data_IF_341211812694
#
_entry.id   IF_341211812694
#
_cell.length_a   1.000
_cell.length_b   1.000
_cell.length_c   1.000
_cell.angle_alpha   90.00
_cell.angle_beta   90.00
_cell.angle_gamma   90.00
#
_symmetry.space_group_name_H-M   'P 1'
#
loop_
_entity.id
_entity.type
_entity.pdbx_description
1 polymer ?
#
# COMPACT_ATOMS: atom_id res chain seq x y z
N UNK A 1 0.71 25.95 -6.18
CA UNK A 1 1.37 25.00 -5.35
C UNK A 1 1.30 25.75 -3.75
N UNK A 2 0.04 24.68 -3.47
CA UNK A 2 0.25 24.87 -1.58
C UNK A 2 1.70 24.43 -0.95
N UNK A 3 2.64 24.73 -0.33
CA UNK A 3 3.58 24.17 0.45
C UNK A 3 3.25 23.21 1.36
N UNK A 4 4.39 22.44 1.33
CA UNK A 4 3.88 20.83 2.39
C UNK A 4 3.53 21.40 3.44
N UNK A 5 2.49 21.33 4.34
CA UNK A 5 2.37 21.05 5.61
C UNK A 5 1.82 19.99 6.51
N UNK A 6 2.93 19.22 7.25
CA UNK A 6 2.49 18.07 7.57
C UNK A 6 1.18 17.83 8.74
N UNK A 7 1.30 19.31 9.23
CA UNK A 7 -0.23 19.08 10.10
C UNK A 7 -1.33 18.55 9.65
N UNK A 8 -1.46 19.13 8.70
CA UNK A 8 -2.71 19.46 7.32
C UNK A 8 -2.86 17.68 6.49
N UNK A 9 -1.55 17.03 6.26
CA UNK A 9 -1.62 16.25 5.44
C UNK A 9 -1.99 14.75 6.50
N UNK A 10 -1.40 15.57 7.90
CA UNK A 10 -1.83 14.06 9.02
C UNK A 10 -3.21 14.05 8.97
N UNK A 11 -3.82 15.64 9.04
CA UNK A 11 -5.44 15.27 9.43
C UNK A 11 -6.28 14.95 8.20
N UNK A 12 -5.64 14.95 6.81
CA UNK A 12 -6.62 14.79 5.92
C UNK A 12 -6.56 13.09 6.28
N UNK A 13 -5.09 12.41 6.55
CA UNK A 13 -5.35 11.35 6.59
C UNK A 13 -5.99 10.55 7.45
N UNK A 14 -6.02 11.61 8.54
CA UNK A 14 -6.69 10.94 9.57
C UNK A 14 -7.77 11.15 9.86
N UNK A 15 -8.95 11.76 8.82
CA UNK A 15 -10.32 11.95 8.36
C UNK A 15 -10.44 10.85 7.20
N UNK A 16 -9.58 10.46 6.43
CA UNK A 16 -9.65 9.36 5.28
C UNK A 16 -10.02 8.10 6.30
N UNK A 17 -9.13 8.05 7.17
CA UNK A 17 -8.83 6.34 7.36
C UNK A 17 -10.54 6.47 8.64
N UNK A 18 -11.10 7.42 9.52
CA UNK A 18 -11.85 7.69 10.01
C UNK A 18 -13.06 7.36 9.23
N UNK A 19 -13.73 8.11 8.40
CA UNK A 19 -14.79 7.83 7.39
C UNK A 19 -14.93 7.11 6.75
N UNK A 20 -13.38 6.50 6.46
CA UNK A 20 -13.29 5.34 5.13
C UNK A 20 -13.70 4.17 6.04
N UNK A 21 -13.50 4.25 7.19
CA UNK A 21 -12.97 2.94 8.07
C UNK A 21 -14.70 2.45 8.32
N UNK A 22 -15.16 3.91 8.81
CA UNK A 22 -16.49 4.19 9.06
C UNK A 22 -17.56 3.05 8.08
N UNK A 23 -17.43 3.84 6.71
CA UNK A 23 -18.44 2.86 5.71
C UNK A 23 -17.80 1.52 5.08
N UNK A 24 -16.29 1.51 4.90
CA UNK A 24 -16.38 0.07 5.19
C UNK A 24 -16.87 -0.79 6.31
N UNK A 25 -17.04 -0.86 7.18
CA UNK A 25 -17.28 -1.51 8.38
C UNK A 25 -18.88 -1.42 8.44
N UNK A 26 -19.60 -0.04 8.24
CA UNK A 26 -20.90 0.10 8.55
C UNK A 26 -21.32 -0.86 7.23
N UNK A 27 -21.27 -1.06 6.12
CA UNK A 27 -21.81 -1.97 4.93
C UNK A 27 -21.78 -3.18 5.11
N UNK A 28 -20.08 -3.60 5.69
CA UNK A 28 -19.75 -5.23 6.26
C UNK A 28 -20.55 -5.50 7.17
N UNK A 29 -20.81 -5.03 8.30
CA UNK A 29 -21.20 -5.53 9.51
C UNK A 29 -22.99 -5.11 8.81
N UNK A 30 -23.66 -4.42 8.59
CA UNK A 30 -24.80 -4.34 7.69
C UNK A 30 -25.33 -5.53 7.20
N UNK A 31 -24.67 -6.18 6.60
CA UNK A 31 -24.41 -7.27 5.24
C UNK A 31 -24.28 -8.28 6.54
N UNK A 32 -23.60 -8.66 7.11
CA UNK A 32 -23.23 -9.78 8.49
C UNK A 32 -24.54 -9.76 9.30
N UNK A 33 -25.16 -8.32 10.03
CA UNK A 33 -26.13 -8.58 10.87
C UNK A 33 -27.64 -9.10 9.60
N UNK A 34 -27.97 -8.76 8.51
CA UNK A 34 -28.89 -8.91 7.57
C UNK A 34 -28.77 -10.66 7.46
N UNK A 35 -27.37 -11.64 7.00
CA UNK A 35 -27.25 -12.44 6.93
C UNK A 35 -27.32 -13.62 8.26
N UNK A 36 -27.16 -12.97 9.19
CA UNK A 36 -27.54 -13.71 10.32
C UNK A 36 -28.45 -13.72 11.48
N UNK A 37 -29.51 -12.85 10.62
CA UNK A 37 -31.01 -12.63 11.20
C UNK A 37 -31.29 -13.89 11.07
N UNK A 38 -32.33 -14.11 11.67
CA UNK A 38 -33.21 -15.74 12.00
C UNK A 38 -34.60 -15.14 11.44
N UNK A 39 -34.71 -15.84 10.23
CA UNK A 39 -36.18 -15.87 9.63
C UNK A 39 -37.04 -16.96 9.31
N UNK A 40 -37.23 -17.22 10.89
CA UNK A 40 -37.82 -18.37 11.25
C UNK A 40 -37.75 -19.72 10.42
N UNK A 41 -36.87 -19.70 8.92
CA UNK A 41 -36.13 -20.74 9.31
C UNK A 41 -35.44 -21.65 9.85
N UNK A 42 -35.85 -23.11 10.34
CA UNK A 42 -34.98 -23.73 11.17
C UNK A 42 -33.96 -24.64 9.79
N UNK A 43 -32.95 -25.20 10.00
CA UNK A 43 -32.15 -25.95 9.20
C UNK A 43 -32.48 -27.21 9.08
N UNK A 44 -32.55 -27.28 7.91
CA UNK A 44 -33.02 -29.45 7.63
C UNK A 44 -32.38 -30.03 8.45
N UNK A 45 -31.02 -29.75 8.75
CA UNK A 45 -30.14 -30.64 9.57
C UNK A 45 -30.20 -29.27 10.94
N UNK A 46 -30.10 -29.89 12.17
CA UNK A 46 -29.64 -29.33 13.32
C UNK A 46 -27.83 -29.51 12.96
N UNK A 47 -26.80 -28.33 12.87
CA UNK A 47 -25.34 -28.11 12.65
C UNK A 47 -24.90 -28.03 11.57
N UNK A 48 -26.02 -28.03 10.41
CA UNK A 48 -25.12 -27.89 8.69
C UNK A 48 -24.95 -26.37 9.01
N UNK A 49 -23.99 -26.18 8.03
CA UNK A 49 -22.89 -25.05 8.17
C UNK A 49 -23.64 -24.50 6.49
N UNK A 50 -24.37 -23.23 6.95
CA UNK A 50 -25.16 -22.50 5.90
C UNK A 50 -24.54 -21.51 5.28
N UNK A 51 -23.65 -22.63 4.00
CA UNK A 51 -22.74 -21.98 2.53
C UNK A 51 -23.55 -20.85 2.12
N UNK A 52 -24.73 -20.46 1.83
CA UNK A 52 -25.20 -19.00 1.35
C UNK A 52 -25.18 -17.61 2.32
N UNK A 53 -24.97 -18.07 3.60
CA UNK A 53 -24.93 -16.77 4.71
C UNK A 53 -23.43 -16.49 4.44
N UNK A 54 -22.51 -17.73 4.80
CA UNK A 54 -20.99 -17.41 4.29
C UNK A 54 -20.47 -16.66 3.33
N UNK A 55 -20.97 -17.29 2.47
CA UNK A 55 -20.87 -16.54 0.95
C UNK A 55 -21.54 -14.90 0.61
N UNK A 56 -22.85 -14.82 1.57
CA UNK A 56 -22.75 -13.23 0.97
C UNK A 56 -22.27 -12.30 2.34
N UNK A 57 -21.71 -12.59 3.57
CA UNK A 57 -21.27 -12.35 4.18
C UNK A 57 -19.99 -12.10 3.67
N UNK A 58 -18.81 -12.90 2.98
CA UNK A 58 -18.04 -12.74 2.53
C UNK A 58 -17.92 -11.90 1.24
N UNK A 59 -19.22 -11.91 0.67
CA UNK A 59 -18.90 -10.91 -0.80
C UNK A 59 -19.11 -9.40 -0.30
N UNK A 60 -20.11 -9.31 0.83
CA UNK A 60 -20.54 -7.94 1.62
C UNK A 60 -18.78 -6.96 2.30
N UNK A 61 -18.80 -8.03 2.82
CA UNK A 61 -17.21 -6.96 3.97
C UNK A 61 -16.42 -7.14 2.20
N UNK A 62 -16.26 -7.84 1.51
CA UNK A 62 -15.05 -7.79 0.54
C UNK A 62 -15.37 -5.98 -0.64
N UNK A 63 -16.82 -6.10 -1.19
CA UNK A 63 -17.02 -5.83 -1.70
C UNK A 63 -17.16 -3.79 -1.08
N UNK A 64 -17.91 -4.15 -0.34
CA UNK A 64 -17.24 -2.96 0.90
C UNK A 64 -16.07 -2.45 0.70
N UNK A 65 -14.82 -3.41 1.53
CA UNK A 65 -13.11 -3.02 1.17
C UNK A 65 -13.18 -2.53 0.03
N UNK A 66 -13.63 -3.32 -1.38
CA UNK A 66 -13.04 -2.98 -2.11
C UNK A 66 -13.77 -1.58 -2.87
N UNK A 67 -14.67 -1.06 -2.70
CA UNK A 67 -15.55 -0.04 -3.02
C UNK A 67 -14.76 1.17 -1.98
N UNK A 68 -14.34 1.00 -0.75
CA UNK A 68 -13.98 2.24 0.08
C UNK A 68 -12.64 2.64 0.40
N UNK A 69 -11.48 1.35 0.30
CA UNK A 69 -10.49 1.62 -0.16
C UNK A 69 -10.16 1.96 -1.90
N UNK A 70 -10.94 2.35 -3.25
CA UNK A 70 -11.08 3.06 -4.44
C UNK A 70 -11.44 4.34 -3.62
N UNK A 71 -12.51 4.78 -2.80
CA UNK A 71 -12.96 5.92 -2.53
C UNK A 71 -11.19 6.79 -2.06
N UNK A 72 -11.13 6.34 -1.11
CA UNK A 72 -10.10 6.54 -0.15
C UNK A 72 -8.66 6.83 -0.56
N UNK A 73 -8.18 5.86 -1.60
CA UNK A 73 -7.17 5.56 -1.81
C UNK A 73 -5.82 7.03 -2.00
N UNK A 74 -6.16 7.88 -2.67
CA UNK A 74 -5.80 9.32 -2.89
C UNK A 74 -6.08 10.19 -1.73
N UNK A 75 -7.00 9.67 -0.09
CA UNK A 75 -7.06 10.41 0.32
C UNK A 75 -5.98 10.35 1.60
N UNK A 76 -6.29 9.09 2.32
CA UNK A 76 -5.60 8.46 3.00
C UNK A 76 -4.46 6.81 2.93
N UNK A 77 -4.55 6.44 1.58
CA UNK A 77 -3.70 5.11 1.59
C UNK A 77 -5.05 4.11 1.60
N UNK A 78 -6.25 4.82 1.65
CA UNK A 78 -7.10 3.61 2.43
C UNK A 78 -7.11 2.25 3.29
N UNK A 79 -6.24 2.59 4.37
CA UNK A 79 -5.91 0.88 5.11
C UNK A 79 -7.25 0.66 6.19
N UNK A 80 -7.79 1.39 6.54
CA UNK A 80 -9.08 0.60 7.48
C UNK A 80 -8.88 -0.25 8.39
N UNK A 81 -7.46 -0.85 8.90
CA UNK A 81 -7.20 -1.49 9.47
C UNK A 81 -5.73 -1.48 10.06
N UNK A 82 -5.61 -1.55 11.34
CA UNK A 82 -4.57 -1.62 12.14
C UNK A 82 -3.20 -2.48 12.28
N UNK A 83 -3.53 -3.69 11.20
CA UNK A 83 -2.34 -4.63 11.02
C UNK A 83 -1.99 -4.44 9.52
N UNK A 84 -2.83 -3.67 8.67
CA UNK A 84 -2.05 -3.06 7.49
C UNK A 84 -1.67 -1.98 7.19
N UNK A 85 -1.91 -1.02 8.49
CA UNK A 85 -1.15 0.18 9.03
C UNK A 85 0.47 -0.50 9.72
N UNK A 86 0.50 -1.31 10.28
CA UNK A 86 1.67 -1.59 10.91
C UNK A 86 2.18 -2.46 10.10
N UNK A 87 1.93 -3.08 9.04
CA UNK A 87 2.80 -3.73 8.05
C UNK A 87 3.78 -2.47 7.14
N UNK A 88 2.94 -1.39 6.69
CA UNK A 88 3.50 -0.11 6.47
C UNK A 88 4.50 0.63 6.99
N UNK A 89 4.10 0.59 8.28
CA UNK A 89 5.11 1.23 9.14
C UNK A 89 6.61 -0.03 9.17
N UNK A 90 6.29 -0.88 9.18
CA UNK A 90 7.71 -2.21 9.08
C UNK A 90 8.22 -1.73 7.81
N UNK A 91 7.61 -1.68 6.66
CA UNK A 91 8.38 -1.57 5.32
C UNK A 91 8.74 -0.12 5.20
N UNK A 92 8.44 1.04 6.18
CA UNK A 92 8.79 2.29 6.21
C UNK A 92 8.14 3.12 5.39
N UNK A 93 6.60 2.51 4.70
CA UNK A 93 6.23 3.29 4.19
C UNK A 93 4.95 4.20 4.75
N UNK A 94 4.58 4.10 5.84
CA UNK A 94 3.94 4.90 7.26
C UNK A 94 4.90 5.46 8.44
N UNK A 95 4.94 6.73 8.17
CA UNK A 95 5.69 6.67 9.56
C UNK A 95 4.84 6.44 11.02
N UNK A 96 6.23 5.93 12.30
CA UNK A 96 5.16 5.56 13.27
C UNK A 96 4.47 6.75 14.32
N UNK A 97 4.63 7.57 13.70
CA UNK A 97 4.07 8.94 14.39
C UNK A 97 2.73 9.47 13.25
N UNK A 98 2.36 9.20 12.26
CA UNK A 98 1.60 9.17 11.53
C UNK A 98 0.59 7.58 11.88
N UNK A 99 1.45 6.38 12.59
CA UNK A 99 0.00 4.93 12.34
C UNK A 99 -0.57 5.62 13.80
N UNK A 100 0.24 6.06 14.49
CA UNK A 100 -0.28 6.44 16.23
C UNK A 100 -1.69 7.38 16.14
N UNK A 101 -1.79 8.01 15.14
CA UNK A 101 -2.98 8.94 14.87
C UNK A 101 -4.13 8.32 14.10
N UNK A 102 -3.50 7.19 13.18
CA UNK A 102 -4.55 6.15 11.93
C UNK A 102 -5.01 5.35 12.79
N UNK A 103 -4.33 4.80 13.36
CA UNK A 103 -4.80 3.80 14.38
C UNK A 103 -6.11 3.82 15.01
N UNK A 104 -6.06 4.92 15.81
CA UNK A 104 -7.02 5.75 16.98
C UNK A 104 -7.99 5.81 15.62
N UNK A 105 -7.82 6.65 14.81
CA UNK A 105 -9.27 6.68 13.97
C UNK A 105 -9.78 5.69 13.53
N UNK A 106 -9.48 4.66 13.09
CA UNK A 106 -9.76 3.30 12.56
C UNK A 106 -10.77 2.91 13.65
N UNK A 107 -10.12 2.67 15.18
CA UNK A 107 -10.76 1.89 16.02
C UNK A 107 -12.34 3.53 16.34
N UNK A 108 -12.14 4.32 16.02
CA UNK A 108 -13.25 5.07 16.19
C UNK A 108 -14.12 4.77 15.21
N UNK A 109 -13.55 5.27 14.19
CA UNK A 109 -14.58 4.86 12.68
C UNK A 109 -15.48 3.33 12.55
N UNK A 110 -14.47 2.80 12.99
CA UNK A 110 -15.48 1.03 13.09
C UNK A 110 -16.58 1.32 14.32
N UNK A 111 -15.63 1.72 15.50
CA UNK A 111 -17.32 1.52 16.53
C UNK A 111 -18.30 2.54 16.15
N UNK A 112 -18.54 3.76 15.91
CA UNK A 112 -18.89 4.46 15.34
C UNK A 112 -20.03 3.27 14.30
N UNK A 113 -19.30 3.08 12.95
CA UNK A 113 -19.81 1.89 12.65
C UNK A 113 -20.78 0.81 13.25
N UNK A 114 -20.40 -0.08 14.05
CA UNK A 114 -20.66 -0.77 15.26
C UNK A 114 -21.91 -0.13 15.41
N UNK A 115 -21.77 0.79 15.94
CA UNK A 115 -23.37 1.72 16.75
C UNK A 115 -24.15 1.98 16.01
N UNK A 116 -23.57 2.57 14.78
CA UNK A 116 -25.17 2.95 13.79
C UNK A 116 -25.92 1.47 13.20
N UNK A 117 -24.95 0.54 13.36
CA UNK A 117 -25.44 -1.04 12.62
C UNK A 117 -26.83 -0.80 13.20
N UNK A 118 -26.43 -1.07 14.76
CA UNK A 118 -27.05 -1.25 15.93
C UNK A 118 -28.25 -0.70 16.41
N UNK A 119 -28.09 0.77 15.68
CA UNK A 119 -29.35 1.70 15.93
C UNK A 119 -30.02 2.07 14.58
N UNK A 120 -29.60 1.55 13.50
CA UNK A 120 -30.33 1.70 12.03
C UNK A 120 -30.96 0.41 11.92
N UNK A 121 -30.45 -0.42 11.56
CA UNK A 121 -30.72 -2.35 10.96
C UNK A 121 -31.73 -2.85 12.27
N UNK A 122 -32.65 -3.07 11.85
CA UNK A 122 -33.33 -3.56 12.91
C UNK A 122 -33.00 -5.22 13.52
N UNK A 123 -33.32 -5.26 15.05
CA UNK A 123 -32.92 -6.31 15.58
C UNK A 123 -32.38 -6.08 16.52
N UNK A 124 -32.38 -5.87 18.40
CA UNK A 124 -32.01 -6.02 19.06
C UNK A 124 -30.35 -6.44 19.62
N UNK A 125 -29.79 -7.53 19.04
CA UNK A 125 -28.39 -8.30 19.20
C UNK A 125 -27.77 -7.81 18.09
N UNK A 126 -26.02 -8.05 18.55
CA UNK A 126 -25.54 -7.45 17.42
C UNK A 126 -24.77 -8.73 17.10
N UNK A 127 -25.20 -9.23 15.68
CA UNK A 127 -24.86 -10.00 15.06
C UNK A 127 -23.73 -10.20 14.06
N UNK A 128 -22.63 -9.34 14.38
CA UNK A 128 -21.76 -9.10 13.45
C UNK A 128 -20.50 -8.94 14.20
N UNK A 129 -20.36 -9.40 15.16
CA UNK A 129 -19.39 -9.64 16.13
C UNK A 129 -18.68 -10.84 15.97
N UNK A 130 -17.58 -10.73 16.16
CA UNK A 130 -16.12 -12.40 16.21
C UNK A 130 -16.48 -12.96 16.69
N UNK A 131 -16.13 -14.45 16.90
CA UNK A 131 -16.34 -15.79 17.93
C UNK A 131 -15.68 -16.85 17.13
N UNK A 132 -15.32 -17.46 18.01
CA UNK A 132 -14.45 -18.68 17.69
C UNK A 132 -15.69 -19.74 16.99
N UNK A 133 -15.65 -20.46 16.39
CA UNK A 133 -16.32 -21.76 15.87
C UNK A 133 -16.44 -23.06 16.94
N UNK A 134 -17.19 -23.74 16.22
CA UNK A 134 -17.88 -24.81 16.93
C UNK A 134 -16.14 -25.64 17.41
N UNK A 135 -15.66 -26.29 17.98
CA UNK A 135 -14.45 -27.00 18.16
C UNK A 135 -13.20 -26.45 17.90
N UNK A 136 -13.17 -24.86 18.08
CA UNK A 136 -11.65 -24.29 17.98
C UNK A 136 -11.81 -23.32 19.02
N UNK A 137 -9.83 -23.88 19.01
CA UNK A 137 -9.20 -23.54 20.00
C UNK A 137 -8.63 -22.25 20.03
N UNK A 138 -8.40 -21.66 21.01
CA UNK A 138 -7.58 -20.24 21.18
C UNK A 138 -6.61 -19.86 19.82
N UNK A 139 -5.65 -21.03 20.25
CA UNK A 139 -4.53 -21.42 19.55
C UNK A 139 -4.69 -21.36 17.68
N UNK A 140 -5.34 -22.26 17.58
CA UNK A 140 -5.81 -22.51 16.37
C UNK A 140 -6.56 -21.39 15.34
N UNK A 141 -7.46 -20.89 16.35
CA UNK A 141 -8.30 -19.27 15.97
C UNK A 141 -7.15 -18.26 15.78
N UNK A 142 -5.67 -18.08 16.50
CA UNK A 142 -4.54 -17.51 16.49
C UNK A 142 -4.27 -17.85 15.09
N UNK A 143 -3.78 -18.67 14.77
CA UNK A 143 -3.03 -19.23 13.72
C UNK A 143 -3.72 -19.04 12.02
N UNK A 144 -5.10 -18.75 12.64
CA UNK A 144 -6.15 -18.55 11.47
C UNK A 144 -5.99 -17.28 11.15
N UNK A 145 -6.46 -16.46 12.07
CA UNK A 145 -6.44 -15.18 11.73
C UNK A 145 -5.09 -14.70 11.46
N UNK A 146 -3.55 -15.27 11.91
CA UNK A 146 -2.32 -15.26 11.25
C UNK A 146 -2.82 -15.16 9.94
N UNK A 147 -2.70 -16.63 9.41
CA UNK A 147 -2.70 -16.46 8.03
C UNK A 147 -3.79 -15.53 6.86
N UNK A 148 -5.00 -15.80 7.29
CA UNK A 148 -6.00 -14.73 6.78
C UNK A 148 -5.84 -13.44 6.64
N UNK A 149 -5.18 -12.72 7.70
CA UNK A 149 -4.22 -11.73 7.59
C UNK A 149 -3.13 -11.38 6.51
N UNK A 150 -2.09 -12.32 6.99
CA UNK A 150 -1.17 -12.43 5.80
C UNK A 150 -1.39 -12.18 4.63
N UNK A 151 -2.53 -13.07 3.98
CA UNK A 151 -3.14 -13.30 2.46
C UNK A 151 -3.52 -11.97 2.31
N UNK A 152 -3.90 -10.95 3.06
CA UNK A 152 -5.04 -9.51 2.68
C UNK A 152 -3.51 -8.75 2.78
N UNK A 153 -2.43 -8.52 4.07
CA UNK A 153 -1.32 -7.57 3.50
C UNK A 153 -0.64 -7.91 2.90
N UNK A 154 -0.31 -9.11 2.52
CA UNK A 154 0.70 -9.46 1.51
C UNK A 154 0.17 -9.09 -0.35
N UNK A 155 -0.85 -9.42 -0.60
CA UNK A 155 -2.08 -8.24 -1.97
C UNK A 155 -1.25 -7.00 -1.64
N UNK A 156 -2.02 -6.29 -0.34
CA UNK A 156 -1.72 -5.13 -0.31
C UNK A 156 -0.27 -4.62 -0.82
N UNK A 157 1.09 -5.36 -0.05
CA UNK A 157 2.11 -5.09 -0.21
C UNK A 157 2.67 -4.94 -1.87
N UNK A 158 1.99 -6.25 -2.24
CA UNK A 158 2.33 -6.46 -3.96
C UNK A 158 1.56 -5.48 -4.41
N UNK A 159 0.20 -5.24 -4.39
CA UNK A 159 -0.19 -4.16 -5.31
C UNK A 159 -0.05 -2.55 -5.12
N UNK A 160 0.26 -2.27 -4.31
CA UNK A 160 0.11 -0.99 -3.51
C UNK A 160 1.72 -0.28 -3.54
N UNK A 161 2.00 -1.05 -2.52
CA UNK A 161 3.46 -0.69 -2.16
C UNK A 161 4.57 -0.50 -3.34
N UNK A 162 3.96 -1.91 -4.55
CA UNK A 162 4.49 -1.70 -5.42
C UNK A 162 3.96 -1.11 -6.80
N UNK A 163 4.28 0.37 -7.19
CA UNK A 163 4.16 1.17 -8.04
C UNK A 163 4.33 0.57 -9.48
N UNK A 164 2.95 -0.43 -10.29
CA UNK A 164 3.15 -0.02 -11.17
C UNK A 164 1.69 -0.12 -12.18
N UNK A 165 1.84 0.17 -13.48
CA UNK A 165 0.84 0.95 -14.46
C UNK A 165 -0.78 0.26 -14.03
N UNK A 166 -0.81 -1.25 -13.20
CA UNK A 166 -1.59 -1.52 -13.01
C UNK A 166 -2.24 -1.33 -11.57
N UNK A 167 -1.19 -0.57 -10.77
CA UNK A 167 -1.76 -0.13 -9.63
C UNK A 167 -2.85 1.03 -9.22
N UNK A 168 -3.87 1.25 -9.99
CA UNK A 168 -5.36 1.52 -10.39
C UNK A 168 -6.55 0.64 -9.97
N UNK A 169 -5.92 -0.91 -10.45
CA UNK A 169 -6.80 -1.90 -10.03
C UNK A 169 -6.62 -2.53 -8.98
N UNK A 170 -5.54 -1.90 -7.79
CA UNK A 170 -5.20 -2.86 -6.61
C UNK A 170 -6.63 -3.18 -5.73
N UNK A 171 -7.55 -1.55 -5.38
CA UNK A 171 -8.43 -1.86 -4.32
C UNK A 171 -9.53 -3.18 -5.07
N UNK A 172 -9.53 -3.63 -6.25
CA UNK A 172 -10.20 -5.06 -6.58
C UNK A 172 -9.66 -6.24 -6.13
N UNK A 173 -8.39 -6.02 -5.94
CA UNK A 173 -6.94 -7.01 -5.74
C UNK A 173 -7.57 -7.27 -3.86
N UNK A 174 -7.32 -6.60 -3.36
CA UNK A 174 -7.18 -5.73 -2.26
C UNK A 174 -8.62 -6.72 -1.49
N UNK A 175 -9.67 -6.51 -2.03
CA UNK A 175 -11.49 -6.77 -2.16
C UNK A 175 -11.07 -8.21 -1.65
N UNK A 176 -10.69 -8.68 -3.51
CA UNK A 176 -10.81 -10.17 -3.46
C UNK A 176 -9.67 -10.89 -2.48
N UNK A 177 -8.61 -10.39 -2.24
CA UNK A 177 -8.08 -10.92 -1.15
C UNK A 177 -8.59 -11.41 0.16
N UNK A 178 -9.32 -10.24 0.92
CA UNK A 178 -10.61 -10.28 2.13
C UNK A 178 -11.48 -11.22 1.79
N UNK A 179 -12.43 -11.42 0.14
CA UNK A 179 -12.85 -12.30 0.36
C UNK A 179 -12.39 -13.86 0.04
N UNK A 180 -11.62 -14.01 -0.33
CA UNK A 180 -10.96 -15.54 -0.33
C UNK A 180 -10.83 -15.60 1.79
N UNK A 181 -9.96 -14.69 2.64
CA UNK A 181 -9.88 -14.77 3.78
C UNK A 181 -11.21 -14.80 4.38
N UNK A 182 -12.03 -14.38 4.26
CA UNK A 182 -14.08 -14.75 4.70
C UNK A 182 -14.11 -15.75 4.02
N UNK A 183 -14.33 -16.16 3.01
CA UNK A 183 -14.57 -17.48 2.48
C UNK A 183 -14.13 -18.63 3.74
N UNK A 184 -13.15 -18.58 3.63
CA UNK A 184 -12.10 -19.79 4.94
C UNK A 184 -12.10 -19.25 6.48
N UNK A 185 -12.41 -17.90 6.50
CA UNK A 185 -12.49 -17.48 8.50
C UNK A 185 -13.73 -17.50 9.05
N UNK A 186 -14.80 -17.70 8.36
CA UNK A 186 -16.14 -16.63 8.81
C UNK A 186 -16.67 -17.71 9.88
N UNK A 187 -16.71 -18.98 9.53
CA UNK A 187 -17.49 -20.10 10.06
C UNK A 187 -16.26 -20.50 11.41
N UNK A 188 -15.47 -19.90 11.16
CA UNK A 188 -14.20 -20.52 12.25
C UNK A 188 -13.67 -19.79 13.52
N UNK A 189 -13.42 -18.40 12.72
CA UNK A 189 -13.30 -17.12 13.79
C UNK A 189 -14.16 -15.91 13.85
N UNK A 190 -15.12 -16.05 12.90
CA UNK A 190 -15.93 -14.84 12.82
C UNK A 190 -15.08 -13.95 11.60
N UNK A 191 -13.70 -14.43 10.65
CA UNK A 191 -12.89 -13.65 10.32
C UNK A 191 -12.66 -12.38 10.71
N UNK A 192 -11.98 -11.98 12.03
CA UNK A 192 -11.53 -10.84 12.11
C UNK A 192 -10.45 -10.01 11.20
N UNK A 193 -9.62 -10.50 11.07
CA UNK A 193 -8.52 -9.76 9.88
C UNK A 193 -7.85 -8.86 10.32
N UNK A 194 -8.56 -7.75 11.02
CA UNK A 194 -8.34 -6.69 11.08
C UNK A 194 -8.52 -5.88 12.61
N UNK A 195 -7.90 -5.68 13.30
CA UNK A 195 -8.31 -5.27 14.76
C UNK A 195 -9.56 -4.26 15.04
N UNK A 196 -9.68 -3.29 14.33
CA UNK A 196 -10.62 -2.55 14.65
C UNK A 196 -11.95 -3.26 13.64
N UNK A 197 -12.24 -3.60 13.14
CA UNK A 197 -13.50 -4.84 12.72
C UNK A 197 -13.32 -5.91 14.09
N UNK A 198 -12.76 -5.93 14.94
CA UNK A 198 -12.86 -7.43 16.09
C UNK A 198 -13.32 -6.58 17.04
N UNK A 199 -12.95 -5.29 17.37
CA UNK A 199 -12.62 -4.52 18.85
C UNK A 199 -14.09 -3.88 18.78
N UNK A 200 -14.45 -3.52 17.31
CA UNK A 200 -15.63 -2.44 17.21
C UNK A 200 -17.01 -2.98 18.13
N UNK A 201 -17.30 -4.09 17.45
CA UNK A 201 -18.55 -4.66 18.29
C UNK A 201 -18.11 -5.12 19.42
N UNK A 202 -17.61 -5.77 19.98
CA UNK A 202 -16.98 -5.75 21.36
C UNK A 202 -16.98 -4.55 22.17
N UNK A 203 -16.70 -3.59 21.69
CA UNK A 203 -17.19 -2.25 22.28
C UNK A 203 -18.40 -1.81 23.05
N UNK A 204 -19.06 -1.84 21.90
CA UNK A 204 -20.67 -1.66 21.55
C UNK A 204 -21.48 -2.45 22.54
N UNK A 205 -21.19 -3.44 21.85
CA UNK A 205 -21.88 -4.29 23.18
C UNK A 205 -21.20 -4.68 25.03
N UNK A 206 -20.12 -3.84 24.89
CA UNK A 206 -19.52 -3.93 26.35
C UNK A 206 -19.46 -5.08 27.00
N UNK A 207 -18.65 -6.23 26.04
CA UNK A 207 -18.31 -7.80 26.25
C UNK A 207 -17.40 -8.13 25.51
N UNK A 208 -16.47 -8.52 26.01
CA UNK A 208 -15.14 -9.21 25.32
C UNK A 208 -14.84 -10.52 25.70
N UNK A 209 -14.83 -11.47 24.20
CA UNK A 209 -14.42 -12.54 24.70
C UNK A 209 -12.86 -12.92 25.41
N UNK A 210 -12.97 -13.81 26.35
CA UNK A 210 -11.54 -13.86 27.32
C UNK A 210 -10.55 -14.16 26.23
N UNK A 211 -10.43 -14.59 25.00
CA UNK A 211 -9.49 -15.41 24.20
C UNK A 211 -9.67 -13.84 22.73
N UNK A 212 -10.10 -12.58 23.48
CA UNK A 212 -10.41 -11.62 22.07
C UNK A 212 -8.60 -10.98 21.89
N UNK A 213 -8.10 -10.90 22.42
CA UNK A 213 -6.16 -11.01 21.77
C UNK A 213 -5.88 -11.92 20.75
N UNK A 214 -6.88 -13.01 20.25
CA UNK A 214 -6.13 -13.31 18.98
C UNK A 214 -6.31 -12.83 17.95
N UNK A 215 -7.44 -11.67 17.91
CA UNK A 215 -7.75 -10.37 16.52
C UNK A 215 -6.74 -9.45 16.87
N UNK A 216 -5.95 -9.44 17.54
CA UNK A 216 -4.88 -8.23 18.04
C UNK A 216 -3.64 -8.75 17.60
N UNK A 217 -3.27 -10.36 18.21
CA UNK A 217 -1.61 -10.97 17.47
C UNK A 217 -1.66 -12.08 16.50
N UNK A 218 -3.00 -12.50 16.18
CA UNK A 218 -2.54 -13.13 15.25
C UNK A 218 -2.75 -11.89 13.69
N UNK A 219 -3.81 -11.04 13.54
CA UNK A 219 -3.36 -10.16 12.58
C UNK A 219 -2.28 -9.43 12.86
N UNK A 220 -1.52 -9.36 13.76
CA UNK A 220 -0.11 -8.83 14.01
C UNK A 220 1.29 -9.55 13.62
N UNK A 221 0.98 -10.52 13.61
CA UNK A 221 1.92 -11.35 13.50
C UNK A 221 1.74 -12.05 11.61
N UNK A 222 0.67 -11.48 11.27
CA UNK A 222 0.40 -12.23 9.74
C UNK A 222 0.78 -11.32 9.39
N UNK A 223 0.54 -9.48 9.54
CA UNK A 223 1.15 -8.34 8.95
C UNK A 223 2.57 -8.54 8.92
N UNK A 224 3.41 -8.32 10.20
CA UNK A 224 4.81 -8.64 10.33
C UNK A 224 5.72 -9.93 9.45
N UNK A 225 4.93 -11.54 9.48
CA UNK A 225 5.16 -11.51 8.00
C UNK A 225 5.20 -11.69 7.12
N UNK A 226 4.33 -10.98 6.37
CA UNK A 226 3.80 -10.46 4.97
C UNK A 226 5.19 -9.19 5.08
N UNK A 227 5.02 -8.19 6.00
CA UNK A 227 6.25 -7.57 5.92
C UNK A 227 7.46 -7.81 5.73
N UNK A 228 7.74 -8.85 6.64
CA UNK A 228 9.07 -9.57 5.95
C UNK A 228 9.03 -10.39 4.95
N UNK A 229 8.32 -11.01 4.40
CA UNK A 229 8.50 -11.69 2.91
C UNK A 229 8.17 -10.90 1.82
N UNK A 230 7.39 -9.83 1.87
CA UNK A 230 7.48 -8.85 1.23
C UNK A 230 9.55 -7.83 0.79
N UNK A 231 9.70 -7.93 2.03
CA UNK A 231 11.11 -7.36 1.86
C UNK A 231 12.41 -8.16 1.86
N UNK A 232 12.24 -9.34 1.85
CA UNK A 232 12.63 -10.54 1.61
C UNK A 232 12.84 -10.30 -0.22
N UNK A 233 11.69 -10.62 -1.10
CA UNK A 233 11.35 -10.84 -2.30
C UNK A 233 11.95 -9.01 -2.89
N UNK A 234 12.21 -8.14 -2.69
CA UNK A 234 12.59 -6.89 -3.01
C UNK A 234 13.85 -7.26 -2.84
N UNK A 235 14.39 -7.75 -1.43
CA UNK A 235 15.92 -7.55 -1.22
C UNK A 235 16.78 -8.76 -2.59
N UNK A 236 15.87 -9.75 -3.17
CA UNK A 236 16.27 -10.73 -3.83
C UNK A 236 15.79 -10.18 -5.59
N UNK A 237 15.60 -8.75 -5.15
CA UNK A 237 14.83 -8.19 -7.29
C UNK A 237 13.96 -8.92 -7.74
N UNK A 238 13.15 -9.55 -7.16
CA UNK A 238 12.08 -10.59 -7.84
C UNK A 238 11.16 -9.51 -9.02
N UNK A 239 11.27 -8.77 -9.14
CA UNK A 239 11.03 -7.61 -10.48
C UNK A 239 11.77 -7.93 -11.83
N UNK A 240 12.90 -8.61 -11.17
CA UNK A 240 13.78 -9.15 -12.69
C UNK A 240 13.73 -10.45 -12.76
N UNK A 241 12.84 -11.39 -12.47
CA UNK A 241 12.82 -12.43 -12.66
C UNK A 241 11.11 -12.84 -13.17
N UNK A 242 10.62 -11.87 -12.89
CA UNK A 242 8.85 -11.40 -14.12
C UNK A 242 9.27 -11.56 -15.01
N UNK A 243 8.94 -11.85 -16.37
CA UNK A 243 9.11 -11.86 -17.58
C UNK A 243 8.28 -10.32 -18.07
N UNK A 244 8.28 -10.07 -19.24
CA UNK A 244 8.19 -9.31 -19.96
C UNK A 244 7.09 -7.54 -19.34
N UNK A 245 6.46 -8.11 -18.02
CA UNK A 245 5.49 -6.96 -17.79
C UNK A 245 6.33 -6.22 -16.92
N UNK A 246 7.24 -6.04 -16.59
CA UNK A 246 8.44 -5.21 -15.83
C UNK A 246 9.51 -4.44 -16.60
N UNK A 247 9.52 -5.06 -18.03
CA UNK A 247 10.64 -5.10 -18.58
C UNK A 247 10.76 -3.13 -18.98
N UNK A 248 10.02 -2.38 -18.90
CA UNK A 248 10.06 -0.81 -19.47
C UNK A 248 10.46 -0.25 -17.88
N UNK A 249 10.46 -1.25 -16.74
CA UNK A 249 10.58 -0.59 -15.27
C UNK A 249 12.39 -0.98 -15.27
N UNK A 250 12.88 -2.24 -15.95
CA UNK A 250 14.29 -2.51 -16.18
C UNK A 250 15.04 -1.08 -16.75
N UNK A 251 14.54 -0.82 -17.72
CA UNK A 251 14.72 0.31 -18.59
C UNK A 251 15.46 1.49 -17.82
N UNK A 252 13.80 1.74 -17.45
CA UNK A 252 13.87 3.32 -16.91
C UNK A 252 14.45 2.80 -15.56
N UNK A 253 15.13 1.99 -14.73
CA UNK A 253 15.72 2.17 -13.36
C UNK A 253 17.41 1.77 -14.13
N UNK A 254 17.43 1.39 -15.18
CA UNK A 254 18.62 1.12 -15.67
C UNK A 254 19.49 2.41 -15.95
N UNK A 255 18.01 3.31 -16.91
CA UNK A 255 18.29 4.41 -17.47
C UNK A 255 18.79 5.89 -16.24
N UNK A 256 18.02 5.31 -14.90
CA UNK A 256 18.21 6.42 -13.98
C UNK A 256 19.76 6.03 -13.47
N UNK A 257 19.81 4.89 -13.02
CA UNK A 257 21.46 4.15 -12.90
C UNK A 257 22.91 5.20 -13.33
N UNK A 258 22.18 5.04 -14.98
CA UNK A 258 23.20 5.51 -15.68
C UNK A 258 23.50 7.32 -16.08
N UNK A 259 22.17 7.60 -15.41
CA UNK A 259 22.31 9.16 -14.97
C UNK A 259 22.82 9.34 -13.92
N UNK A 260 22.57 8.91 -12.71
CA UNK A 260 23.42 8.89 -11.73
C UNK A 260 24.73 9.01 -11.91
N UNK A 261 25.37 8.02 -12.59
CA UNK A 261 26.57 7.56 -12.44
C UNK A 261 27.13 8.67 -13.31
N UNK A 262 27.12 8.91 -14.41
CA UNK A 262 27.20 10.31 -15.44
C UNK A 262 27.25 11.64 -13.91
N UNK A 263 25.93 11.76 -13.60
CA UNK A 263 26.05 13.23 -12.48
C UNK A 263 27.38 12.83 -11.93
N UNK A 264 27.85 11.68 -11.04
CA UNK A 264 28.93 11.67 -9.98
C UNK A 264 30.03 11.50 -10.76
N UNK A 265 30.17 11.66 -11.89
CA UNK A 265 31.87 11.85 -13.06
C UNK A 265 31.62 13.37 -12.73
N UNK A 266 30.70 13.66 -13.41
CA UNK A 266 30.18 14.73 -13.95
C UNK A 266 30.60 16.40 -13.45
N UNK A 267 30.15 15.43 -11.84
CA UNK A 267 30.53 16.69 -10.47
C UNK A 267 32.05 16.49 -10.37
N UNK A 268 32.81 15.42 -10.40
CA UNK A 268 34.25 15.38 -10.31
C UNK A 268 34.99 16.23 -11.43
N UNK A 269 34.73 16.31 -12.54
CA UNK A 269 35.31 17.25 -13.12
C UNK A 269 35.42 18.84 -12.92
N UNK A 270 36.33 19.70 -13.07
CA UNK A 270 36.66 20.81 -13.27
C UNK A 270 35.45 21.59 -14.24
N UNK A 271 35.27 22.71 -13.85
CA UNK A 271 34.07 23.60 -14.13
C UNK A 271 34.31 24.00 -15.37
N UNK A 272 35.22 24.11 -15.90
CA UNK A 272 35.72 24.52 -17.20
C UNK A 272 35.12 23.31 -18.42
N UNK A 273 35.24 22.14 -17.95
CA UNK A 273 34.68 20.79 -18.46
C UNK A 273 33.66 20.06 -18.30
N UNK A 274 32.46 20.48 -17.96
CA UNK A 274 31.24 19.79 -16.82
C UNK A 274 30.16 20.19 -18.59
N UNK A 275 30.71 21.10 -18.95
CA UNK A 275 29.56 21.78 -20.65
C UNK A 275 28.13 22.69 -19.61
N UNK A 276 28.07 23.39 -20.32
CA UNK A 276 26.90 23.72 -20.45
C UNK A 276 25.83 23.01 -20.33
N UNK A 277 24.94 22.85 -19.20
CA UNK A 277 23.75 22.10 -19.40
C UNK A 277 23.39 20.98 -19.07
N UNK A 278 24.66 20.02 -19.03
CA UNK A 278 24.51 19.17 -19.42
C UNK A 278 24.33 18.38 -17.91
N UNK A 279 24.97 18.37 -17.27
CA UNK A 279 24.63 18.49 -15.49
C UNK A 279 23.19 18.37 -14.94
N UNK A 280 22.67 19.67 -15.56
CA UNK A 280 21.48 19.83 -15.03
C UNK A 280 20.18 18.99 -15.76
N UNK A 281 20.44 18.65 -17.01
CA UNK A 281 19.84 17.42 -17.60
C UNK A 281 19.94 16.16 -17.27
N UNK A 282 20.89 15.57 -17.03
CA UNK A 282 21.07 14.33 -16.25
C UNK A 282 20.30 14.41 -14.36
N UNK A 283 20.63 15.45 -14.05
CA UNK A 283 19.89 15.65 -12.84
C UNK A 283 18.56 15.51 -12.84
N UNK A 284 18.02 16.45 -14.05
CA UNK A 284 16.03 16.54 -14.35
C UNK A 284 16.19 14.85 -14.37
N UNK A 285 16.89 14.40 -15.43
CA UNK A 285 16.63 12.68 -15.40
C UNK A 285 16.47 11.53 -14.41
N UNK A 286 17.56 12.06 -13.62
CA UNK A 286 17.87 11.36 -12.09
C UNK A 286 16.48 11.45 -11.27
N UNK A 287 16.47 12.75 -11.34
CA UNK A 287 15.37 12.95 -10.58
C UNK A 287 14.05 12.88 -11.32
N UNK A 288 13.53 12.08 -12.34
CA UNK A 288 12.26 12.09 -13.28
C UNK A 288 11.61 13.42 -13.74
N UNK A 289 11.96 14.25 -13.79
CA UNK A 289 12.14 15.27 -14.60
C UNK A 289 12.09 15.45 -15.94
N UNK A 290 12.86 14.82 -16.50
CA UNK A 290 13.18 14.39 -17.99
C UNK A 290 12.95 13.18 -18.03
N UNK A 291 12.55 12.50 -19.57
CA UNK A 291 12.06 11.09 -20.05
C UNK A 291 13.79 11.13 -20.70
N UNK A 292 14.45 10.00 -20.83
CA UNK A 292 15.55 9.12 -21.65
C UNK A 292 15.31 9.46 -22.77
N UNK A 293 14.38 9.99 -23.25
CA UNK A 293 13.93 9.77 -24.51
C UNK A 293 14.31 12.08 -25.47
N UNK A 294 14.20 12.60 -23.90
CA UNK A 294 14.67 14.41 -24.11
C UNK A 294 16.16 14.00 -23.85
N UNK A 295 16.90 13.10 -23.84
CA UNK A 295 18.44 13.03 -23.78
C UNK A 295 18.87 12.71 -25.34
N UNK A 296 18.21 11.91 -25.74
CA UNK A 296 18.20 11.86 -27.35
C UNK A 296 17.98 13.00 -28.44
N UNK A 297 16.91 13.72 -27.99
CA UNK A 297 16.72 14.99 -29.07
C UNK A 297 17.09 16.27 -28.33
N UNK A 298 18.53 16.13 -27.31
CA UNK A 298 19.23 17.11 -26.78
C UNK A 298 20.55 17.18 -27.28
N UNK A 299 21.30 16.37 -27.85
CA UNK A 299 22.39 15.97 -28.67
C UNK A 299 22.63 16.30 -29.49
N UNK A 300 22.81 17.79 -29.76
CA UNK A 300 23.79 18.46 -31.64
C UNK A 300 24.99 18.24 -30.73
N UNK A 301 25.84 17.11 -30.82
CA UNK A 301 27.40 17.18 -30.07
C UNK A 301 27.96 17.45 -31.55
N UNK A 302 27.84 19.22 -31.59
CA UNK A 302 28.88 19.85 -32.14
C UNK A 302 29.68 21.01 -31.17
N UNK A 303 30.88 20.97 -31.09
CA UNK A 303 31.40 21.84 -30.33
C UNK A 303 32.39 20.47 -29.29
N UNK A 304 33.39 20.12 -29.30
CA UNK A 304 34.79 19.82 -29.11
C UNK A 304 36.14 20.09 -30.02
N UNK A 305 35.54 19.85 -31.41
CA UNK A 305 36.73 20.04 -32.49
C UNK A 305 37.06 20.55 -33.24
N UNK A 306 35.61 21.93 -33.10
CA UNK A 306 36.01 23.53 -33.53
C UNK A 306 36.18 24.36 -33.28
N UNK A 307 36.35 24.11 -31.59
CA UNK A 307 36.77 25.90 -31.11
C UNK A 307 37.92 26.47 -30.93
N UNK A 308 37.85 27.55 -32.15
CA UNK A 308 39.69 28.31 -32.37
C UNK A 308 40.67 28.62 -31.48
N UNK A 309 39.91 28.81 -30.09
CA UNK A 309 40.57 28.99 -28.55
C UNK A 309 41.16 27.58 -28.37
N UNK A 310 41.41 26.17 -28.28
CA UNK A 310 41.77 25.42 -27.99
C UNK A 310 43.13 25.26 -29.25
N UNK A 311 42.72 25.36 -30.05
CA UNK A 311 44.01 25.65 -31.43
C UNK A 311 45.02 26.41 -31.54
N UNK A 312 44.93 27.77 -30.48
CA UNK A 312 46.10 28.61 -30.43
C UNK A 312 46.89 27.96 -29.21
N UNK A 313 46.64 26.85 -28.56
CA UNK A 313 47.68 26.36 -27.30
C UNK A 313 48.24 25.30 -27.54
N UNK A 314 48.22 25.24 -28.97
CA UNK A 314 49.36 23.63 -29.64
C UNK A 314 50.21 23.94 -30.56
N UNK A 315 50.62 25.31 -30.94
CA UNK A 315 51.54 25.32 -32.01
C UNK A 315 51.87 26.91 -31.60
N UNK A 316 53.05 26.94 -31.24
CA UNK A 316 54.05 28.45 -30.50
C UNK A 316 54.52 29.11 -31.65
N UNK A 317 54.06 30.33 -32.06
CA UNK A 317 54.47 31.53 -32.69
C UNK A 317 55.99 31.49 -33.13
N UNK A 318 56.26 30.68 -34.19
CA UNK A 318 57.71 31.47 -34.72
C UNK A 318 57.39 32.42 -35.89
N UNK A 319 57.51 33.75 -35.54
CA UNK A 319 57.96 34.54 -36.27
C UNK A 319 59.69 34.97 -36.28
N UNK A 320 60.06 34.74 -37.42
CA UNK A 320 61.33 35.69 -37.80
C UNK A 320 61.62 35.66 -39.50
N UNK A 321 61.53 37.13 -39.28
CA UNK A 321 61.67 37.97 -40.48
C UNK A 321 63.32 38.17 -41.11
N UNK A 322 63.38 38.02 -42.27
CA UNK A 322 64.60 37.99 -42.53
C UNK A 322 64.42 38.64 -44.71
N UNK A 323 64.20 39.36 -45.26
CA UNK A 323 64.83 40.29 -46.31
C UNK A 323 66.23 40.59 -46.18
N UNK A 324 67.00 40.86 -47.07
CA UNK A 324 67.12 41.40 -48.37
C UNK A 324 67.67 40.76 -49.63
N UNK A 325 67.76 41.53 -50.66
CA UNK A 325 68.17 41.93 -51.99
C UNK A 325 68.64 40.19 -53.12
#
# INVERSE_FOLDING_TARGET
MALRNPARDYLVSMIGELVGTFLFLFFAFAAAQTANQSNGTKPLTPNATDTSKLLYIALGFSASLAANVWIFFRVSGGQFNPAVTLALVLIGAVSPTKALILIPAQLVGGSLAAAAVKGIIPGDDILFAVSLGPGVTDVQGLFMELLLTFMLVFTILMLVAEKTKSTFVAPIGIGFSLFVGHLVGIFWTGAGINPARAFSPALVQASFPTYHWIYWLGPALGASLAAVLYLALKAMKYELVGGDADKEKREEGLTMQQADLIIETLRGLPRAVQGSGALGQYEGTSKGQFSPTDLERGFDVRILMDDPNIRKSRFGSTDSTHSPT
#
